data_IF_658349853448
#
_entry.id   IF_658349853448
#
_cell.length_a   1.000
_cell.length_b   1.000
_cell.length_c   1.000
_cell.angle_alpha   90.00
_cell.angle_beta   90.00
_cell.angle_gamma   90.00
#
_symmetry.space_group_name_H-M   'P 1'
#
loop_
_entity.id
_entity.type
_entity.pdbx_description
1 polymer ?
#
# COMPACT_ATOMS: atom_id res chain seq x y z
N UNK A 1 14.27 -4.90 8.87
CA UNK A 1 13.73 -3.75 7.69
C UNK A 1 13.36 -4.46 6.47
N UNK A 2 11.63 -4.45 6.58
CA UNK A 2 11.36 -5.17 5.09
C UNK A 2 10.73 -4.20 3.86
N UNK A 3 10.93 -4.04 2.46
CA UNK A 3 10.27 -3.22 1.91
C UNK A 3 9.13 -3.93 1.01
N UNK A 4 8.26 -3.57 0.68
CA UNK A 4 7.01 -4.24 0.17
C UNK A 4 6.41 -3.12 -0.70
N UNK A 5 6.18 -3.30 -1.83
CA UNK A 5 5.75 -2.42 -2.68
C UNK A 5 3.73 -2.45 -3.11
N UNK A 6 3.16 -1.57 -3.52
CA UNK A 6 1.68 -1.93 -4.35
C UNK A 6 0.84 -0.54 -4.77
N UNK A 7 -0.38 -1.11 -5.25
CA UNK A 7 -1.21 -0.05 -5.59
C UNK A 7 -2.44 0.25 -4.22
N UNK A 8 -2.76 -0.60 -3.66
CA UNK A 8 -3.33 -0.59 -2.88
C UNK A 8 -4.57 -0.09 -2.43
N UNK A 9 -5.17 0.32 -3.92
CA UNK A 9 -6.48 0.78 -4.68
C UNK A 9 -7.42 -0.19 -3.75
N UNK A 10 -8.52 0.30 -3.07
CA UNK A 10 -9.61 -0.03 -2.33
C UNK A 10 -9.30 -0.86 -1.22
N UNK A 11 -8.72 -0.54 -0.11
CA UNK A 11 -8.05 -1.51 0.73
C UNK A 11 -8.98 -2.41 1.92
N UNK A 12 -8.93 -3.71 1.49
CA UNK A 12 -9.42 -4.64 2.09
C UNK A 12 -8.75 -5.46 2.97
N UNK A 13 -9.44 -6.47 3.53
CA UNK A 13 -8.37 -7.74 4.59
C UNK A 13 -7.98 -8.23 3.81
N UNK A 14 -7.66 -8.47 3.02
CA UNK A 14 -6.58 -8.96 1.62
C UNK A 14 -5.10 -8.34 1.91
N UNK A 15 -5.52 -7.58 1.73
CA UNK A 15 -4.13 -6.47 1.67
C UNK A 15 -3.68 -6.14 3.27
N UNK A 16 -4.19 -6.25 4.38
CA UNK A 16 -4.24 -6.18 5.49
C UNK A 16 -3.21 -7.30 6.55
N UNK A 17 -4.50 -8.48 6.21
CA UNK A 17 -3.48 -9.62 6.50
C UNK A 17 -2.11 -9.68 6.07
N UNK A 18 -1.75 -9.25 4.68
CA UNK A 18 -0.63 -9.56 3.65
C UNK A 18 0.30 -8.73 4.29
N UNK A 19 -0.17 -7.00 4.74
CA UNK A 19 0.76 -6.17 5.13
C UNK A 19 1.02 -6.79 6.46
N UNK A 20 0.37 -7.45 7.35
CA UNK A 20 0.36 -7.67 8.87
C UNK A 20 1.34 -9.48 9.18
N UNK A 21 1.40 -9.83 7.64
CA UNK A 21 2.29 -11.25 7.84
C UNK A 21 3.20 -10.93 6.83
N UNK A 22 3.59 -9.99 6.68
CA UNK A 22 4.72 -9.11 5.84
C UNK A 22 5.73 -8.62 6.98
N UNK A 23 5.28 -7.72 7.87
CA UNK A 23 5.51 -7.37 9.44
C UNK A 23 6.24 -7.78 10.20
N UNK A 24 5.42 -8.99 10.07
CA UNK A 24 6.61 -10.52 10.95
C UNK A 24 7.69 -11.02 10.60
N UNK A 25 8.04 -10.57 8.99
CA UNK A 25 9.26 -10.68 8.58
C UNK A 25 10.70 -10.18 8.88
N UNK A 26 10.54 -8.76 9.12
CA UNK A 26 11.38 -8.11 9.97
C UNK A 26 10.73 -7.17 10.70
N UNK A 27 11.64 -6.11 11.43
CA UNK A 27 11.66 -5.15 12.31
C UNK A 27 10.64 -3.39 12.06
N UNK A 28 10.59 -3.87 10.95
CA UNK A 28 10.47 -2.75 10.55
C UNK A 28 9.78 -3.38 8.97
N UNK A 29 8.31 -2.64 8.83
CA UNK A 29 8.13 -2.60 7.61
C UNK A 29 7.56 -1.27 6.96
N UNK A 30 7.99 -1.28 5.26
CA UNK A 30 7.92 0.14 4.75
C UNK A 30 7.41 -0.02 3.47
N UNK A 31 6.47 0.74 3.18
CA UNK A 31 5.18 0.44 2.11
C UNK A 31 5.39 1.07 1.31
N UNK A 32 6.53 0.99 0.21
CA UNK A 32 6.34 2.05 -1.25
C UNK A 32 4.92 2.05 -2.14
N UNK A 33 4.13 2.76 -2.40
CA UNK A 33 2.90 3.27 -2.94
C UNK A 33 3.22 3.41 -4.48
N UNK A 34 2.61 3.09 -5.32
CA UNK A 34 2.85 3.41 -6.58
C UNK A 34 1.61 4.90 -6.97
N UNK A 35 2.15 5.74 -7.68
CA UNK A 35 1.36 6.97 -8.17
C UNK A 35 0.58 6.94 -9.17
N UNK A 36 -0.38 7.46 -9.34
CA UNK A 36 -1.67 7.67 -9.96
C UNK A 36 -1.33 7.52 -11.22
N UNK A 37 -0.17 8.12 -11.88
CA UNK A 37 0.02 7.38 -13.13
C UNK A 37 0.40 6.00 -13.35
N UNK A 38 1.40 5.84 -12.52
CA UNK A 38 1.90 4.40 -12.77
C UNK A 38 0.68 3.23 -12.60
N UNK A 39 -0.22 3.74 -11.75
CA UNK A 39 -1.22 2.38 -11.58
C UNK A 39 -2.74 2.73 -12.67
N UNK A 40 -2.52 4.27 -13.32
CA UNK A 40 -3.45 4.65 -14.63
C UNK A 40 -2.51 3.47 -15.90
N UNK A 41 -1.92 3.79 -15.69
CA UNK A 41 -0.41 3.46 -16.84
C UNK A 41 -0.68 1.74 -16.69
N UNK A 42 -0.77 0.64 -15.68
CA UNK A 42 -0.97 -0.57 -15.25
C UNK A 42 -2.19 -1.09 -15.79
N UNK A 43 -3.07 -0.56 -14.93
CA UNK A 43 -4.73 -0.86 -14.57
C UNK A 43 -5.64 -0.36 -15.78
N UNK A 44 -5.20 0.48 -16.35
CA UNK A 44 -6.07 1.55 -17.04
C UNK A 44 -6.81 2.93 -16.75
N UNK A 45 -7.41 3.78 -17.60
CA UNK A 45 -7.52 5.15 -17.01
C UNK A 45 -8.75 5.08 -15.98
N UNK A 46 -9.85 4.31 -15.47
CA UNK A 46 -10.15 4.26 -14.58
C UNK A 46 -9.84 3.78 -12.92
N UNK A 47 -8.39 3.68 -13.04
CA UNK A 47 -7.77 3.65 -12.24
C UNK A 47 -6.16 4.11 -11.65
N UNK A 48 -6.30 4.73 -10.36
CA UNK A 48 -6.99 4.34 -9.40
C UNK A 48 -8.23 4.98 -9.06
N UNK A 49 -8.96 4.47 -8.10
CA UNK A 49 -10.49 4.92 -7.43
C UNK A 49 -9.85 5.84 -6.77
N UNK A 50 -8.90 5.47 -5.70
CA UNK A 50 -8.62 6.57 -4.55
C UNK A 50 -7.12 7.38 -4.41
N UNK A 51 -7.29 8.51 -4.94
CA UNK A 51 -5.89 9.28 -5.19
C UNK A 51 -4.30 8.46 -4.22
N UNK A 52 -3.22 8.56 -4.75
CA UNK A 52 -2.02 8.39 -4.11
C UNK A 52 -2.25 8.83 -2.43
N UNK A 53 -2.02 10.36 -2.73
CA UNK A 53 -2.21 10.88 -0.95
C UNK A 53 -3.05 9.90 -0.30
N UNK A 54 -4.94 9.40 -0.52
CA UNK A 54 -5.56 9.01 0.47
C UNK A 54 -5.37 7.78 0.70
N UNK A 55 -4.51 6.77 -0.43
CA UNK A 55 -4.05 5.19 -0.32
C UNK A 55 -2.62 5.51 0.64
N UNK A 56 -1.76 6.61 1.14
CA UNK A 56 -0.97 6.87 1.94
C UNK A 56 -1.57 6.81 3.42
N UNK A 57 -2.30 7.95 3.24
CA UNK A 57 -2.93 8.02 4.28
C UNK A 57 -3.65 7.32 5.41
N UNK A 58 -4.22 5.77 4.48
CA UNK A 58 -5.20 4.80 5.10
C UNK A 58 -3.98 3.77 5.55
N UNK A 59 -2.91 3.77 4.39
CA UNK A 59 -1.75 2.56 5.06
C UNK A 59 -0.86 3.19 6.28
N UNK A 60 -0.60 4.70 6.32
CA UNK A 60 -0.23 4.95 6.96
C UNK A 60 -0.85 5.12 8.60
N UNK A 61 -2.36 4.86 8.69
CA UNK A 61 -2.60 4.80 9.78
C UNK A 61 -2.91 3.24 10.39
N UNK A 62 -2.53 2.05 9.47
CA UNK A 62 -2.15 0.68 9.87
C UNK A 62 -1.21 0.24 11.14
N UNK A 63 -1.32 -0.12 12.20
CA UNK A 63 -0.50 -0.56 13.32
C UNK A 63 0.85 -1.31 12.83
N UNK A 64 0.51 -2.01 11.56
CA UNK A 64 1.49 -3.22 11.13
C UNK A 64 2.90 -1.92 10.04
N UNK A 65 2.13 -0.86 9.61
CA UNK A 65 3.43 0.14 8.70
C UNK A 65 3.99 1.16 9.58
N UNK A 66 5.58 0.92 9.72
CA UNK A 66 5.79 2.25 9.89
C UNK A 66 6.35 3.13 9.44
N UNK A 67 6.31 2.97 8.13
CA UNK A 67 6.69 4.15 6.93
C UNK A 67 6.16 3.91 5.55
N UNK A 68 5.35 5.01 4.77
CA UNK A 68 4.82 5.26 3.69
C UNK A 68 5.27 6.24 2.71
#
# INVERSE_FOLDING_TARGET
MLLTNGCFDILHAGHVAYLQDASRLGDRLIVAINTDKTVRDLKGPERPINPLKQRSAVLAALACVDWV
#
